data_IF_424418566362
#
_entry.id   IF_424418566362
#
_cell.length_a   1.000
_cell.length_b   1.000
_cell.length_c   1.000
_cell.angle_alpha   90.00
_cell.angle_beta   90.00
_cell.angle_gamma   90.00
#
_symmetry.space_group_name_H-M   'P 1'
#
loop_
_entity.id
_entity.type
_entity.pdbx_description
1 polymer ?
#
# COMPACT_ATOMS: atom_id res chain seq x y z
N UNK A 1 15.05 -7.08 6.26
CA UNK A 1 13.88 -7.33 5.43
C UNK A 1 12.70 -6.55 6.51
N UNK A 2 12.00 -6.06 6.06
CA UNK A 2 10.77 -5.91 6.95
C UNK A 2 9.14 -6.57 6.42
N UNK A 3 8.46 -7.05 6.68
CA UNK A 3 7.14 -7.31 6.46
C UNK A 3 6.19 -6.58 6.22
N UNK A 4 5.28 -6.56 5.22
CA UNK A 4 4.61 -5.68 4.99
C UNK A 4 3.28 -6.50 4.86
N UNK A 5 2.34 -5.66 5.42
CA UNK A 5 0.69 -5.92 5.49
C UNK A 5 -0.55 -4.95 5.05
N UNK A 6 -0.97 -4.97 4.18
CA UNK A 6 -2.44 -4.51 4.33
C UNK A 6 -3.23 -4.44 5.28
N UNK A 7 -3.83 -3.05 5.67
CA UNK A 7 -4.54 -2.61 6.79
C UNK A 7 -5.72 -2.27 6.10
N UNK A 8 -7.10 -2.32 6.30
CA UNK A 8 -8.04 -1.27 6.69
C UNK A 8 -7.59 0.00 7.17
N UNK A 9 -7.12 0.85 6.81
CA UNK A 9 -6.86 3.11 6.83
C UNK A 9 -8.43 2.90 7.52
N UNK A 10 -8.93 4.25 8.34
CA UNK A 10 -9.95 4.75 8.38
C UNK A 10 -10.35 5.67 7.14
N UNK A 11 -11.58 5.71 6.98
CA UNK A 11 -12.07 6.35 5.62
C UNK A 11 -11.51 6.10 4.42
N UNK A 12 -12.32 4.88 3.80
CA UNK A 12 -12.10 4.36 2.67
C UNK A 12 -10.61 3.88 1.90
N UNK A 13 -9.76 3.90 2.46
CA UNK A 13 -8.43 3.83 2.31
C UNK A 13 -8.05 2.53 2.98
N UNK A 14 -7.04 1.73 2.55
CA UNK A 14 -6.22 0.41 2.84
C UNK A 14 -5.03 1.30 2.75
N UNK A 15 -4.30 0.98 3.88
CA UNK A 15 -2.75 0.84 3.93
C UNK A 15 -1.57 -0.13 3.94
N UNK A 16 -0.68 -0.14 3.18
CA UNK A 16 0.28 -0.90 3.38
C UNK A 16 1.46 -0.58 4.08
N UNK A 17 1.46 -1.81 5.55
CA UNK A 17 2.20 -1.01 6.57
C UNK A 17 2.86 -2.16 7.03
N UNK A 18 4.21 -1.67 7.51
CA UNK A 18 5.34 -2.71 8.34
C UNK A 18 4.56 -3.23 9.38
N UNK A 19 5.28 -4.32 10.20
CA UNK A 19 5.11 -4.40 12.20
C UNK A 19 5.02 -3.57 12.99
N UNK A 20 5.81 -2.05 12.66
CA UNK A 20 5.83 -0.96 13.36
C UNK A 20 4.67 -0.04 13.25
N UNK A 21 3.21 -0.32 12.11
CA UNK A 21 2.59 0.75 11.47
C UNK A 21 2.68 1.79 10.38
N UNK A 22 4.34 1.53 10.20
CA UNK A 22 4.80 2.22 9.41
C UNK A 22 4.23 2.47 7.94
N UNK A 23 3.59 3.52 7.68
CA UNK A 23 2.44 3.29 6.25
C UNK A 23 3.98 3.63 4.84
N UNK A 24 3.76 2.38 3.79
CA UNK A 24 4.68 2.76 2.95
C UNK A 24 3.67 2.84 1.69
N UNK A 25 2.96 2.89 1.96
CA UNK A 25 1.70 3.00 -0.01
C UNK A 25 0.32 2.63 0.84
N UNK A 26 -1.09 3.12 0.34
CA UNK A 26 -1.92 3.03 0.74
C UNK A 26 -3.04 3.39 -0.78
N UNK A 27 -4.20 2.45 -0.86
CA UNK A 27 -4.76 2.77 -1.91
C UNK A 27 -6.02 3.68 -1.44
N UNK A 28 -6.76 4.40 -1.65
CA UNK A 28 -7.83 5.14 -1.53
C UNK A 28 -8.96 5.50 -3.14
N UNK A 29 -9.94 5.83 -2.86
CA UNK A 29 -11.15 5.92 -3.82
C UNK A 29 -10.46 7.50 -4.54
N UNK A 30 -11.16 7.39 -5.32
CA UNK A 30 -10.79 8.38 -6.54
C UNK A 30 -11.68 8.97 -7.28
N UNK A 31 -12.41 10.18 -8.28
CA UNK A 31 -12.87 10.47 -8.97
C UNK A 31 -13.17 9.02 -10.76
N UNK A 32 -12.40 8.55 -10.77
CA UNK A 32 -11.69 7.73 -11.97
C UNK A 32 -11.64 5.72 -10.99
N UNK A 33 -12.09 5.76 -9.60
CA UNK A 33 -11.88 4.46 -9.23
C UNK A 33 -11.76 4.51 -8.07
N UNK A 34 -10.07 3.75 -8.47
CA UNK A 34 -9.14 3.93 -7.27
C UNK A 34 -7.71 4.63 -7.20
N UNK A 35 -7.20 4.87 -6.41
CA UNK A 35 -5.73 5.27 -6.37
C UNK A 35 -5.06 4.81 -5.66
N UNK A 36 -4.01 4.28 -6.22
CA UNK A 36 -2.48 3.59 -5.42
C UNK A 36 -1.82 5.31 -5.22
N UNK A 37 -1.13 5.04 -3.74
CA UNK A 37 0.39 6.04 -3.70
C UNK A 37 0.99 5.52 -3.29
N UNK A 38 2.31 5.76 -3.16
CA UNK A 38 3.25 5.27 -2.50
C UNK A 38 3.98 6.23 -1.86
N UNK A 39 4.26 6.37 -0.58
CA UNK A 39 4.47 7.33 0.27
C UNK A 39 6.67 7.41 0.47
N UNK A 40 6.87 8.81 0.37
CA UNK A 40 8.38 8.66 0.15
C UNK A 40 8.59 8.26 1.28
N UNK A 41 10.10 7.54 1.25
CA UNK A 41 10.59 7.29 2.65
C UNK A 41 11.11 8.28 3.77
N UNK A 42 10.45 8.14 5.13
CA UNK A 42 11.70 9.35 5.46
C UNK A 42 10.17 10.31 6.10
N UNK A 43 9.02 10.43 5.25
CA UNK A 43 7.98 11.16 5.50
C UNK A 43 7.37 11.12 6.97
N UNK A 44 7.18 11.99 7.18
CA UNK A 44 6.60 12.33 9.05
C UNK A 44 4.79 13.13 8.23
N UNK A 45 3.80 12.34 9.32
CA UNK A 45 2.50 12.89 8.75
C UNK A 45 2.26 14.60 8.38
N UNK A 46 1.51 14.98 7.44
CA UNK A 46 0.84 13.64 6.82
C UNK A 46 2.31 13.54 4.99
N UNK A 47 1.52 12.17 5.32
CA UNK A 47 3.10 11.15 4.29
C UNK A 47 2.90 11.84 2.92
N UNK A 48 4.21 12.23 2.48
CA UNK A 48 4.52 13.15 0.98
C UNK A 48 4.70 11.99 -0.02
N UNK A 49 3.47 11.62 -1.31
CA UNK A 49 3.56 10.82 -2.51
C UNK A 49 4.89 10.50 -2.92
N UNK A 50 5.78 9.80 -3.15
CA UNK A 50 6.46 9.78 -3.64
C UNK A 50 5.94 8.96 -5.34
N UNK A 51 5.07 8.38 -5.51
CA UNK A 51 4.02 8.48 -6.67
C UNK A 51 2.51 7.81 -6.23
N UNK A 52 2.26 8.34 -7.27
CA UNK A 52 0.64 7.91 -7.37
C UNK A 52 0.26 7.70 -9.08
N UNK A 53 -1.02 6.05 -9.18
CA UNK A 53 -1.75 6.23 -10.40
C UNK A 53 -3.29 6.08 -10.00
N UNK A 54 -3.86 6.43 -10.90
CA UNK A 54 -5.34 5.73 -11.07
C UNK A 54 -5.38 4.59 -11.67
N UNK A 55 -6.02 3.79 -11.16
CA UNK A 55 -6.19 2.39 -11.22
C UNK A 55 -8.22 2.38 -11.45
N UNK A 56 -8.80 1.13 -11.87
CA UNK A 56 -10.02 1.10 -12.02
C UNK A 56 -10.48 -0.35 -11.12
N UNK A 57 -9.62 -0.58 -10.11
CA UNK A 57 -10.30 -1.27 -9.18
C UNK A 57 -9.18 -1.53 -8.19
N UNK A 58 -9.36 -1.61 -6.65
CA UNK A 58 -8.81 -2.11 -5.71
C UNK A 58 -7.71 -2.68 -5.52
N UNK A 59 -8.08 -4.11 -6.22
CA UNK A 59 -6.53 -5.23 -6.51
C UNK A 59 -5.99 -4.66 -6.99
N UNK A 60 -5.93 -3.63 -8.95
CA UNK A 60 -5.14 -3.52 -9.08
C UNK A 60 -4.32 -2.44 -8.66
N UNK A 61 -4.89 -1.60 -8.22
CA UNK A 61 -3.97 -0.09 -7.27
C UNK A 61 -2.79 -0.83 -6.58
N UNK A 62 -3.40 -2.11 -5.68
CA UNK A 62 -2.66 -2.63 -4.07
C UNK A 62 -1.78 -3.36 -5.50
N UNK A 63 -1.64 -4.22 -6.34
CA UNK A 63 -0.78 -4.79 -7.26
C UNK A 63 0.09 -3.38 -7.52
N UNK A 64 -0.30 -2.42 -8.09
CA UNK A 64 1.01 -1.49 -8.56
C UNK A 64 1.13 -0.78 -7.31
N UNK A 65 0.82 -0.62 -6.00
CA UNK A 65 1.51 -0.16 -4.80
C UNK A 65 2.76 -1.11 -4.24
N UNK A 66 2.40 -2.16 -4.64
CA UNK A 66 3.34 -3.10 -4.31
C UNK A 66 4.50 -3.47 -5.06
N UNK A 67 4.16 -3.30 -6.16
CA UNK A 67 5.14 -3.13 -7.53
C UNK A 67 5.62 -2.06 -6.77
N UNK A 68 5.70 -0.82 -7.03
CA UNK A 68 6.64 0.30 -6.56
C UNK A 68 7.14 0.66 -5.38
N UNK A 69 6.54 0.03 -4.27
CA UNK A 69 6.93 -0.20 -3.03
C UNK A 69 8.50 -0.95 -3.16
N UNK A 70 8.44 -2.11 -3.60
CA UNK A 70 9.11 -3.02 -3.85
C UNK A 70 10.02 -2.33 -4.99
N UNK A 71 9.88 -1.30 -5.57
CA UNK A 71 10.95 -1.24 -7.07
C UNK A 71 11.66 -0.38 -6.12
N UNK A 72 11.34 0.74 -4.84
CA UNK A 72 11.94 2.05 -4.52
C UNK A 72 12.39 0.91 -2.99
N UNK A 73 12.53 0.39 -2.55
CA UNK A 73 12.75 0.03 -1.22
C UNK A 73 14.88 0.14 -1.35
N UNK A 74 15.10 0.92 -0.84
CA UNK A 74 16.37 0.91 -0.30
C UNK A 74 17.01 -0.69 0.13
N UNK A 75 15.90 -1.22 0.77
CA UNK A 75 16.46 -2.73 1.09
C UNK A 75 15.16 -3.85 0.27
N UNK A 76 14.89 -4.79 0.05
CA UNK A 76 14.21 -6.00 0.39
C UNK A 76 13.40 -5.70 1.39
N UNK A 77 12.38 -5.84 0.19
CA UNK A 77 10.95 -5.54 1.53
C UNK A 77 10.13 -7.13 0.88
N UNK A 78 9.40 -7.85 1.76
CA UNK A 78 8.19 -8.80 1.62
C UNK A 78 7.12 -8.65 2.10
N UNK A 79 6.42 -8.74 0.96
CA UNK A 79 4.81 -7.73 1.24
C UNK A 79 4.03 -9.83 1.34
N UNK A 80 3.08 -9.61 2.91
CA UNK A 80 2.48 -10.78 3.32
C UNK A 80 0.87 -10.78 2.79
N UNK A 81 0.71 -11.62 2.04
CA UNK A 81 -0.69 -11.72 1.65
C UNK A 81 -1.84 -12.64 2.52
N UNK A 82 -2.12 -11.78 3.10
CA UNK A 82 -3.37 -13.06 3.67
C UNK A 82 -4.09 -14.00 2.53
N UNK A 83 -3.37 -15.21 2.29
CA UNK A 83 -4.29 -16.07 1.82
C UNK A 83 -5.37 -16.66 2.62
N UNK A 84 -6.60 -16.10 1.86
CA UNK A 84 -7.99 -15.99 3.28
C UNK A 84 -7.97 -17.98 2.93
N UNK A 85 -7.88 -18.18 4.57
CA UNK A 85 -8.44 -19.65 4.75
C UNK A 85 -9.61 -20.02 4.62
N UNK A 86 -9.50 -21.33 3.31
CA UNK A 86 -11.02 -21.63 3.22
C UNK A 86 -12.09 -21.77 4.29
N UNK A 87 -13.25 -20.82 4.62
CA UNK A 87 -14.13 -21.01 5.24
C UNK A 87 -15.05 -22.85 5.15
N UNK A 88 -14.45 -23.42 6.01
CA UNK A 88 -14.90 -25.07 6.37
C UNK A 88 -16.51 -25.29 6.08
#
# INVERSE_FOLDING_TARGET
MPDLRWTEGPVHCTDLVDGTGKVFGYVGPCAAGMRGYVVQSGSEWPPRPAAFADHPAADAARAWVEAEVSARAFRPVRIIRETGAPVS
#
